data_IF_311732036579
#
_entry.id   IF_311732036579
#
_cell.length_a   1.000
_cell.length_b   1.000
_cell.length_c   1.000
_cell.angle_alpha   90.00
_cell.angle_beta   90.00
_cell.angle_gamma   90.00
#
_symmetry.space_group_name_H-M   'P 1'
#
loop_
_entity.id
_entity.type
_entity.pdbx_description
1 polymer ?
#
# COMPACT_ATOMS: atom_id res chain seq x y z
N UNK A 1 22.74 -15.14 -1.35
CA UNK A 1 21.38 -14.68 -1.66
C UNK A 1 20.70 -14.19 -0.28
N UNK A 2 20.11 -13.28 0.03
CA UNK A 2 18.90 -13.04 1.36
C UNK A 2 18.45 -14.08 1.47
N UNK A 3 18.46 -14.25 2.77
CA UNK A 3 17.34 -15.40 3.51
C UNK A 3 16.02 -15.03 2.93
N UNK A 4 15.29 -15.76 3.14
CA UNK A 4 14.02 -15.58 2.61
C UNK A 4 12.73 -15.01 3.57
N UNK A 5 13.68 -14.85 5.11
CA UNK A 5 12.92 -14.25 6.23
C UNK A 5 13.31 -12.77 6.13
N UNK A 6 14.90 -12.29 5.23
CA UNK A 6 15.11 -11.00 5.33
C UNK A 6 14.30 -10.18 3.99
N UNK A 7 14.46 -11.12 3.44
CA UNK A 7 13.25 -10.58 1.97
C UNK A 7 12.00 -10.14 2.83
N UNK A 8 11.27 -10.71 3.05
CA UNK A 8 9.91 -10.54 3.64
C UNK A 8 9.87 -9.46 4.88
N UNK A 9 10.91 -9.46 5.98
CA UNK A 9 10.92 -8.17 6.42
C UNK A 9 11.25 -6.62 6.16
N UNK A 10 12.15 -6.77 5.19
CA UNK A 10 12.68 -5.69 4.02
C UNK A 10 10.93 -5.35 3.36
N UNK A 11 10.84 -6.16 2.37
CA UNK A 11 9.15 -6.14 1.70
C UNK A 11 8.14 -5.75 2.74
N UNK A 12 8.24 -5.76 4.14
CA UNK A 12 7.26 -5.55 4.91
C UNK A 12 7.48 -4.28 5.38
N UNK A 13 8.62 -4.17 5.46
CA UNK A 13 9.13 -2.16 5.45
C UNK A 13 9.26 -1.33 4.55
N UNK A 14 8.35 -2.01 3.06
CA UNK A 14 8.45 -1.01 2.11
C UNK A 14 7.09 -0.23 2.22
N UNK A 15 7.28 1.37 1.31
CA UNK A 15 6.26 2.51 1.73
C UNK A 15 5.08 1.46 1.04
N UNK A 16 4.70 0.68 0.56
CA UNK A 16 3.73 -0.12 -0.04
C UNK A 16 3.22 -0.80 1.28
N UNK A 17 3.74 -1.45 1.76
CA UNK A 17 3.42 -2.08 3.02
C UNK A 17 3.13 -0.94 4.13
N UNK A 18 3.90 0.04 4.48
CA UNK A 18 3.42 0.95 5.27
C UNK A 18 1.65 1.83 4.87
N UNK A 19 1.63 1.64 3.41
CA UNK A 19 0.23 2.33 3.22
C UNK A 19 -0.75 1.34 3.18
N UNK A 20 -0.57 0.16 3.41
CA UNK A 20 -1.05 -1.18 3.69
C UNK A 20 -2.18 -1.17 5.29
N UNK A 21 -0.88 -1.32 6.03
CA UNK A 21 -0.98 -1.18 7.80
C UNK A 21 -1.80 0.44 8.08
N UNK A 22 -1.61 1.00 7.47
CA UNK A 22 -1.89 2.75 7.48
C UNK A 22 -3.44 2.18 6.90
N UNK A 23 -3.96 1.73 6.24
CA UNK A 23 -5.43 1.42 5.62
C UNK A 23 -6.07 0.79 6.53
N UNK A 24 -5.54 -0.68 6.80
CA UNK A 24 -6.12 -1.55 7.86
C UNK A 24 -6.13 -1.09 9.41
N UNK A 25 -5.24 0.15 10.24
CA UNK A 25 -5.22 0.61 11.12
C UNK A 25 -6.93 1.50 10.48
N UNK A 26 -6.65 2.23 9.89
CA UNK A 26 -8.05 3.53 9.56
C UNK A 26 -9.57 2.34 9.76
N UNK A 27 -9.16 0.86 9.19
CA UNK A 27 -10.80 0.51 8.90
C UNK A 27 -11.21 -0.22 10.43
N UNK A 28 -9.96 -0.59 11.09
CA UNK A 28 -9.96 -0.89 12.52
C UNK A 28 -10.81 0.07 13.58
N UNK A 29 -10.24 1.39 13.56
CA UNK A 29 -11.18 2.63 13.78
C UNK A 29 -12.71 2.63 13.53
N UNK A 30 -12.59 2.54 11.98
CA UNK A 30 -13.83 2.95 11.16
C UNK A 30 -15.22 1.65 11.53
N UNK A 31 -14.96 0.82 11.69
CA UNK A 31 -15.30 -0.77 11.99
C UNK A 31 -16.17 -0.60 13.10
N UNK A 32 -15.70 -0.31 14.62
CA UNK A 32 -16.97 -0.04 15.42
C UNK A 32 -17.12 1.00 15.61
N UNK A 33 -16.93 2.28 15.24
CA UNK A 33 -17.67 3.48 14.59
C UNK A 33 -18.94 3.21 14.17
N UNK A 34 -18.69 2.47 12.84
CA UNK A 34 -19.71 2.24 12.15
C UNK A 34 -20.63 1.30 12.76
N UNK A 35 -20.41 0.49 13.39
CA UNK A 35 -21.41 -0.04 13.63
C UNK A 35 -22.20 0.33 15.16
N UNK A 36 -21.38 1.35 16.13
CA UNK A 36 -22.51 2.43 16.84
C UNK A 36 -23.36 2.79 16.09
N UNK A 37 -22.38 3.73 14.99
CA UNK A 37 -23.68 4.66 14.39
C UNK A 37 -24.79 4.08 14.13
N UNK A 38 -24.21 3.07 13.54
CA UNK A 38 -25.74 1.93 12.56
C UNK A 38 -26.44 1.59 13.84
N UNK A 39 -25.99 0.76 15.15
CA UNK A 39 -27.04 0.68 15.90
C UNK A 39 -27.82 2.02 16.26
N UNK A 40 -27.33 3.15 16.40
CA UNK A 40 -28.03 4.23 17.12
C UNK A 40 -28.99 4.89 16.41
N UNK A 41 -28.94 4.95 14.92
CA UNK A 41 -29.39 5.33 13.49
C UNK A 41 -30.23 4.52 13.33
N UNK A 42 -30.36 3.00 13.58
CA UNK A 42 -31.37 2.36 13.05
C UNK A 42 -32.11 2.18 14.25
N UNK A 43 -31.89 2.96 15.62
CA UNK A 43 -33.08 2.57 16.38
C UNK A 43 -34.25 2.57 16.55
N UNK A 44 -34.73 3.78 15.51
CA UNK A 44 -36.11 4.33 15.54
C UNK A 44 -36.69 4.25 13.84
N UNK A 45 -36.07 3.65 13.63
CA UNK A 45 -36.73 3.85 11.96
C UNK A 45 -36.71 2.08 11.75
N UNK A 46 -36.28 1.35 11.71
CA UNK A 46 -36.15 -0.20 11.54
C UNK A 46 -36.85 -0.62 13.24
N UNK A 47 -38.03 -0.21 13.66
CA UNK A 47 -38.85 -1.07 14.93
C UNK A 47 -38.58 -3.30 14.35
N UNK A 48 -39.38 -3.32 13.16
CA UNK A 48 -40.00 -4.13 12.81
C UNK A 48 -38.79 -5.54 12.25
N UNK A 49 -37.25 -4.87 11.51
CA UNK A 49 -36.38 -5.27 10.64
C UNK A 49 -35.77 -5.86 11.39
N UNK A 50 -34.48 -6.61 11.27
CA UNK A 50 -33.55 -7.21 11.79
C UNK A 50 -32.35 -6.28 11.44
N UNK A 51 -31.93 -5.52 12.86
CA UNK A 51 -31.03 -4.40 12.28
C UNK A 51 -29.70 -4.65 11.75
N UNK A 52 -29.60 -5.94 12.34
CA UNK A 52 -27.93 -6.50 12.20
C UNK A 52 -27.43 -6.61 10.99
N UNK A 53 -28.25 -6.97 10.09
CA UNK A 53 -27.76 -7.59 8.65
C UNK A 53 -27.83 -6.05 7.93
N UNK A 54 -28.85 -4.76 8.55
CA UNK A 54 -28.36 -3.75 7.63
C UNK A 54 -26.95 -3.07 8.12
N UNK A 55 -26.84 -3.01 8.90
CA UNK A 55 -25.91 -2.44 9.58
C UNK A 55 -24.09 -3.14 9.53
N UNK A 56 -24.46 -4.57 9.35
CA UNK A 56 -22.84 -5.25 8.91
C UNK A 56 -22.91 -4.65 7.22
N UNK A 57 -23.97 -4.91 6.33
CA UNK A 57 -24.55 -4.21 5.00
C UNK A 57 -23.90 -2.91 4.46
N UNK A 58 -24.31 -1.95 5.26
CA UNK A 58 -23.62 -0.94 5.44
C UNK A 58 -22.00 -0.60 5.54
N UNK A 59 -21.66 -1.19 6.83
CA UNK A 59 -20.43 -1.18 7.34
C UNK A 59 -19.35 -1.79 5.90
N UNK A 60 -19.91 -3.17 5.87
CA UNK A 60 -19.11 -3.77 4.61
C UNK A 60 -19.33 -3.04 3.32
N UNK A 61 -20.05 -2.34 3.03
CA UNK A 61 -20.38 -1.47 2.12
C UNK A 61 -18.72 -0.91 1.55
N UNK A 62 -18.88 0.32 2.71
CA UNK A 62 -18.22 1.06 2.90
C UNK A 62 -16.45 0.54 3.50
N UNK A 63 -15.82 -0.25 4.22
CA UNK A 63 -14.75 -0.46 4.47
C UNK A 63 -14.31 -1.83 3.68
N UNK A 64 -15.53 -2.91 2.68
CA UNK A 64 -14.63 -3.86 2.30
C UNK A 64 -13.85 -3.21 0.87
N UNK A 65 -14.24 -2.10 0.28
CA UNK A 65 -13.34 -2.33 -0.73
C UNK A 65 -11.89 -1.52 -0.52
N UNK A 66 -11.78 -1.42 0.84
CA UNK A 66 -10.17 -1.05 1.47
C UNK A 66 -9.80 -2.07 1.46
N UNK A 67 -10.46 -3.14 2.38
CA UNK A 67 -9.80 -4.38 2.96
C UNK A 67 -9.13 -5.10 1.73
N UNK A 68 -10.42 -5.63 0.54
CA UNK A 68 -10.12 -6.26 -0.32
C UNK A 68 -8.76 -5.66 -1.47
N UNK A 69 -9.10 -3.88 -1.51
CA UNK A 69 -7.20 -3.32 -1.93
C UNK A 69 -5.87 -3.97 -1.73
N UNK A 70 -6.22 -3.95 -0.10
CA UNK A 70 -5.12 -4.13 0.75
C UNK A 70 -4.73 -5.86 0.65
N UNK A 71 -5.70 -6.70 0.75
CA UNK A 71 -5.28 -7.95 0.42
C UNK A 71 -4.86 -8.01 -1.05
N UNK A 72 -5.07 -7.43 -2.17
CA UNK A 72 -4.63 -7.59 -3.29
C UNK A 72 -3.62 -7.14 -3.66
N UNK A 73 -3.11 -5.87 -2.91
CA UNK A 73 -1.87 -5.34 -2.94
C UNK A 73 -0.69 -6.31 -2.21
N UNK A 74 -1.38 -7.07 -0.86
CA UNK A 74 -0.30 -7.51 0.46
C UNK A 74 0.32 -8.44 -1.06
N UNK A 75 -0.81 -9.57 -1.93
CA UNK A 75 -0.48 -10.72 -2.30
C UNK A 75 0.35 -10.51 -3.46
N UNK A 76 -0.14 -9.57 -4.16
CA UNK A 76 0.90 -9.02 -5.31
C UNK A 76 1.88 -9.24 -4.84
N UNK A 77 2.71 -8.09 -3.91
CA UNK A 77 4.05 -7.94 -3.29
C UNK A 77 4.87 -9.30 -2.89
N UNK A 78 3.54 -9.88 -2.06
CA UNK A 78 4.86 -11.23 -1.37
C UNK A 78 4.17 -12.56 -2.39
N UNK A 79 3.49 -12.46 -3.05
CA UNK A 79 3.06 -14.01 -4.78
C UNK A 79 4.88 -14.20 -4.81
N UNK A 80 5.59 -13.63 -5.37
CA UNK A 80 6.67 -13.66 -5.36
C UNK A 80 7.59 -13.07 -5.01
N UNK A 81 7.65 -13.26 -3.51
CA UNK A 81 9.05 -12.47 -2.64
C UNK A 81 10.10 -12.97 -2.90
N UNK A 82 10.35 -14.18 -3.40
CA UNK A 82 11.70 -14.61 -4.15
C UNK A 82 12.51 -14.32 -5.35
N UNK A 83 12.07 -13.79 -5.88
CA UNK A 83 12.30 -13.00 -7.12
C UNK A 83 12.79 -11.69 -7.34
N UNK A 84 12.73 -10.76 -5.94
CA UNK A 84 12.89 -9.53 -5.56
C UNK A 84 14.60 -9.64 -5.55
N UNK A 85 15.12 -8.44 -6.25
CA UNK A 85 16.44 -8.19 -6.22
C UNK A 85 16.61 -6.89 -5.47
N UNK A 86 17.42 -6.61 -4.60
CA UNK A 86 17.46 -5.63 -3.67
C UNK A 86 18.71 -4.63 -4.11
N UNK A 87 18.41 -3.70 -4.87
CA UNK A 87 19.49 -2.54 -5.16
C UNK A 87 19.39 -0.58 -4.29
N UNK A 88 20.26 -0.48 -4.22
CA UNK A 88 20.11 1.30 -3.99
C UNK A 88 20.34 2.15 -5.27
N UNK A 89 19.32 2.96 -5.89
CA UNK A 89 18.66 4.00 -6.77
C UNK A 89 18.51 5.03 -5.94
N UNK A 90 18.28 6.27 -7.01
CA UNK A 90 18.15 7.71 -6.65
C UNK A 90 16.65 8.02 -7.25
N UNK A 91 15.79 7.97 -6.16
CA UNK A 91 14.03 8.30 -7.02
C UNK A 91 14.36 9.98 -7.70
N UNK A 92 14.16 9.68 -9.30
CA UNK A 92 14.26 10.88 -10.32
C UNK A 92 12.68 10.47 -11.02
N UNK A 93 12.21 11.75 -11.20
CA UNK A 93 11.59 12.03 -12.32
C UNK A 93 9.89 11.61 -11.74
N UNK A 94 9.31 12.49 -11.07
CA UNK A 94 8.34 12.84 -10.27
C UNK A 94 7.04 12.34 -11.36
N UNK A 95 6.42 11.48 -11.68
CA UNK A 95 5.27 11.46 -12.59
C UNK A 95 3.88 11.32 -12.07
N UNK A 96 2.75 11.41 -12.46
CA UNK A 96 1.43 11.58 -11.84
C UNK A 96 1.34 10.32 -12.24
N UNK A 97 0.44 9.78 -11.16
CA UNK A 97 0.24 7.89 -10.98
C UNK A 97 -0.37 7.70 -11.68
N UNK A 98 -1.33 6.75 -11.33
CA UNK A 98 -2.98 6.34 -12.59
C UNK A 98 -3.90 6.86 -11.79
N UNK A 99 -3.53 6.38 -10.34
CA UNK A 99 -4.83 7.65 -9.53
C UNK A 99 -4.54 8.81 -8.85
N UNK A 100 -5.84 9.55 -8.61
CA UNK A 100 -5.62 10.90 -8.31
C UNK A 100 -4.82 11.10 -7.01
N UNK A 101 -3.53 11.96 -6.83
CA UNK A 101 -3.03 12.04 -5.71
C UNK A 101 -1.91 11.41 -5.34
N UNK A 102 -1.54 10.26 -6.24
CA UNK A 102 -0.59 9.26 -6.55
C UNK A 102 0.73 9.79 -7.31
N UNK A 103 1.90 9.55 -6.72
CA UNK A 103 2.85 10.02 -8.06
C UNK A 103 3.98 8.06 -8.18
N UNK A 104 4.42 8.72 -9.19
CA UNK A 104 5.57 7.52 -9.34
C UNK A 104 7.23 7.89 -9.43
N UNK A 105 7.65 7.59 -9.49
CA UNK A 105 9.56 7.59 -9.57
C UNK A 105 9.93 6.94 -10.74
N UNK A 106 10.84 7.34 -11.66
CA UNK A 106 11.66 6.78 -12.25
C UNK A 106 12.77 5.74 -11.83
N UNK A 107 13.41 4.86 -11.58
CA UNK A 107 14.59 4.72 -10.77
C UNK A 107 15.48 3.96 -11.93
N UNK A 108 16.61 4.30 -11.85
CA UNK A 108 17.54 3.23 -12.33
C UNK A 108 17.98 2.05 -11.62
N UNK A 109 17.26 1.07 -12.63
CA UNK A 109 17.87 -0.38 -11.55
C UNK A 109 19.10 -1.27 -12.63
N UNK A 110 19.89 -2.02 -11.80
CA UNK A 110 20.72 -3.04 -12.19
C UNK A 110 20.90 -4.20 -12.08
N UNK A 111 20.87 -5.24 -12.85
CA UNK A 111 19.78 -6.48 -12.91
C UNK A 111 21.33 -7.49 -12.62
N UNK A 112 20.98 -8.87 -12.13
CA UNK A 112 22.31 -9.32 -11.81
C UNK A 112 23.33 -9.63 -12.88
N UNK A 113 23.05 -9.51 -13.88
CA UNK A 113 24.53 -9.19 -15.26
C UNK A 113 24.44 -7.93 -15.35
N UNK A 114 24.91 -6.66 -14.56
CA UNK A 114 24.77 -5.30 -14.91
C UNK A 114 24.57 -4.74 -15.50
N UNK A 115 23.35 -5.29 -16.22
CA UNK A 115 22.53 -4.63 -17.38
C UNK A 115 21.42 -3.75 -16.60
N UNK A 116 21.49 -2.17 -16.94
CA UNK A 116 20.60 -0.88 -16.16
C UNK A 116 19.96 -0.28 -17.14
N UNK A 117 18.89 -0.48 -16.67
CA UNK A 117 17.69 -0.05 -16.99
C UNK A 117 16.77 1.16 -16.66
N UNK A 118 15.65 1.72 -16.98
CA UNK A 118 14.71 2.53 -15.94
C UNK A 118 13.88 2.00 -16.01
N UNK A 119 13.14 1.57 -15.16
CA UNK A 119 11.45 1.48 -13.95
C UNK A 119 10.93 2.05 -13.84
N UNK A 120 9.64 2.12 -13.54
CA UNK A 120 8.77 2.93 -12.77
C UNK A 120 8.24 1.93 -11.37
N UNK A 121 8.34 2.81 -10.31
CA UNK A 121 8.35 2.41 -8.55
C UNK A 121 6.21 2.34 -9.12
N UNK A 122 6.07 1.35 -8.17
CA UNK A 122 4.85 1.54 -7.57
C UNK A 122 4.10 2.93 -7.31
N UNK A 123 2.42 3.35 -7.81
CA UNK A 123 2.06 4.55 -7.38
C UNK A 123 2.28 4.80 -5.96
N UNK A 124 2.57 6.02 -5.55
CA UNK A 124 2.78 6.21 -4.30
C UNK A 124 2.16 7.33 -3.20
N UNK A 125 1.24 7.52 -2.83
CA UNK A 125 0.61 8.63 -2.22
C UNK A 125 1.35 9.63 -1.80
N UNK A 126 0.99 10.73 -2.44
CA UNK A 126 1.41 12.10 -1.69
C UNK A 126 0.82 12.97 -1.14
N UNK A 127 -0.71 12.42 -0.66
CA UNK A 127 -1.53 13.38 0.27
C UNK A 127 -1.34 12.91 1.79
N UNK A 128 -0.58 14.25 2.35
CA UNK A 128 -0.06 13.57 3.77
C UNK A 128 0.21 14.27 4.53
N UNK A 129 -0.57 15.23 4.81
CA UNK A 129 -0.68 16.02 6.12
C UNK A 129 -1.27 15.07 7.11
N UNK A 130 -0.59 14.37 7.44
CA UNK A 130 -0.80 13.54 8.44
C UNK A 130 0.35 11.94 8.44
N UNK A 131 0.99 11.90 7.60
CA UNK A 131 1.62 11.00 7.16
C UNK A 131 3.12 11.22 7.08
N UNK A 132 4.01 11.75 8.19
CA UNK A 132 5.38 12.00 8.28
C UNK A 132 6.44 11.28 7.48
N UNK A 133 6.11 10.26 7.35
CA UNK A 133 7.03 9.01 6.51
C UNK A 133 6.28 8.99 5.59
N UNK A 134 5.67 9.79 4.60
CA UNK A 134 5.22 9.65 2.96
C UNK A 134 5.69 10.90 1.98
N UNK A 135 6.10 12.23 3.50
CA UNK A 135 5.97 13.47 2.42
C UNK A 135 7.38 13.28 0.67
N UNK A 136 6.39 13.74 -0.12
CA UNK A 136 7.23 13.27 -1.34
C UNK A 136 8.30 14.15 -1.26
N UNK A 137 8.80 15.29 -0.79
CA UNK A 137 10.14 16.07 -0.98
C UNK A 137 11.37 15.04 0.22
N UNK A 138 10.51 14.62 0.77
CA UNK A 138 11.61 13.68 1.75
C UNK A 138 12.26 12.46 0.62
N UNK A 139 11.37 12.25 -0.73
CA UNK A 139 12.22 11.01 -1.06
C UNK A 139 12.53 11.42 -2.66
N UNK A 140 12.13 12.73 -3.34
CA UNK A 140 13.01 13.14 -4.49
C UNK A 140 14.45 13.66 -4.60
N UNK A 141 15.30 13.12 -5.27
CA UNK A 141 16.61 12.82 -5.45
C UNK A 141 17.38 12.15 -4.06
N UNK A 142 16.57 11.73 -3.33
CA UNK A 142 16.89 10.60 -2.40
C UNK A 142 17.63 9.35 -3.04
N UNK A 143 18.92 8.73 -2.67
CA UNK A 143 19.56 7.61 -2.78
C UNK A 143 18.47 6.46 -1.33
N UNK A 144 17.45 5.55 -2.06
CA UNK A 144 16.52 4.81 -1.59
C UNK A 144 16.90 3.22 -1.51
N UNK A 145 16.67 2.28 -1.03
CA UNK A 145 16.96 0.87 -1.61
C UNK A 145 15.71 0.32 -2.12
N UNK A 146 15.60 -0.14 -3.27
CA UNK A 146 14.42 -0.85 -4.06
C UNK A 146 14.62 -2.27 -3.96
N UNK A 147 13.19 -2.78 -4.21
CA UNK A 147 13.45 -4.57 -4.80
C UNK A 147 12.62 -4.22 -5.90
N UNK A 148 13.31 -4.97 -6.40
CA UNK A 148 12.60 -5.50 -8.30
C UNK A 148 12.41 -6.69 -8.34
N UNK A 149 11.44 -6.81 -8.82
CA UNK A 149 10.75 -8.19 -9.34
C UNK A 149 10.90 -8.57 -10.44
N UNK A 150 11.58 -9.23 -11.20
CA UNK A 150 11.98 -9.53 -12.15
C UNK A 150 10.60 -10.49 -12.92
N UNK A 151 9.84 -11.13 -12.37
CA UNK A 151 8.97 -12.33 -13.35
C UNK A 151 7.58 -11.26 -13.27
N UNK A 152 7.77 -9.29 -12.17
CA UNK A 152 5.94 -9.26 -12.17
C UNK A 152 6.69 -7.60 -12.79
N UNK A 153 7.67 -7.11 -13.15
CA UNK A 153 8.43 -6.21 -13.58
C UNK A 153 7.98 -5.06 -12.27
N UNK A 154 7.79 -5.33 -10.70
CA UNK A 154 7.08 -4.64 -9.86
C UNK A 154 8.21 -3.74 -9.25
N UNK A 155 8.48 -2.68 -9.00
CA UNK A 155 9.81 -1.63 -8.59
C UNK A 155 8.83 -1.19 -7.00
N UNK A 156 9.42 -2.09 -5.82
CA UNK A 156 8.63 -1.48 -4.74
C UNK A 156 9.87 -0.82 -3.68
N UNK A 157 9.51 0.77 -3.13
CA UNK A 157 10.50 1.35 -2.34
C UNK A 157 10.70 0.70 -1.12
N UNK A 158 11.93 0.17 -0.75
CA UNK A 158 12.09 0.21 0.51
C UNK A 158 12.55 1.40 1.58
N UNK A 159 12.10 1.25 2.52
CA UNK A 159 12.76 2.26 3.54
C UNK A 159 14.16 2.36 4.20
#
# INVERSE_FOLDING_TARGET
MPDKKEIHRQLWQSLDMAYVKMHLFIAAIFIPISLLIGWFGTRDFYSDVPRWPIIWFVTLTAIGPILVFCAIRTINIFRHAESYHFCKTTLCNPKGGSIRDTIKFTVLIEDADGYKFAADTHSIFTTHRGYPNLALEDYVNQTVTVAYNEETDQVVVIK
#
